data_IF_253655676096
#
_entry.id   IF_253655676096
#
_cell.length_a   1.000
_cell.length_b   1.000
_cell.length_c   1.000
_cell.angle_alpha   90.00
_cell.angle_beta   90.00
_cell.angle_gamma   90.00
#
_symmetry.space_group_name_H-M   'P 1'
#
loop_
_entity.id
_entity.type
_entity.pdbx_description
1 polymer ?
#
# COMPACT_ATOMS: atom_id res chain seq x y z
N UNK A 1 -5.88 7.89 10.72
CA UNK A 1 -4.98 7.54 10.09
C UNK A 1 -3.94 6.48 10.58
N UNK A 2 -3.77 6.77 12.10
CA UNK A 2 -2.40 5.38 12.85
C UNK A 2 -3.25 4.11 12.90
N UNK A 3 -4.57 3.80 12.71
CA UNK A 3 -5.22 2.99 12.55
C UNK A 3 -5.98 2.42 11.03
N UNK A 4 -5.70 3.20 10.26
CA UNK A 4 -5.70 2.49 8.86
C UNK A 4 -4.95 2.45 8.43
N UNK A 5 -2.79 2.78 8.86
CA UNK A 5 -2.30 2.33 8.24
C UNK A 5 -1.75 0.74 9.09
N UNK A 6 -2.33 0.58 10.72
CA UNK A 6 -1.94 -0.73 11.01
C UNK A 6 -2.50 -1.75 10.45
N UNK A 7 -4.34 -1.27 10.28
CA UNK A 7 -5.34 -2.31 9.56
C UNK A 7 -4.66 -3.05 8.15
N UNK A 8 -3.99 -1.77 7.68
CA UNK A 8 -3.25 -2.35 6.00
C UNK A 8 -2.02 -2.82 6.50
N UNK A 9 -1.35 -2.63 7.73
CA UNK A 9 -0.05 -3.35 7.29
C UNK A 9 -0.40 -4.60 7.61
N UNK A 10 -1.13 -5.01 9.08
CA UNK A 10 -1.52 -6.48 9.09
C UNK A 10 -2.08 -7.09 7.66
N UNK A 11 -2.76 -6.67 7.31
CA UNK A 11 -3.52 -7.42 5.50
C UNK A 11 -2.49 -7.73 5.20
N UNK A 12 -1.78 -6.83 4.53
CA UNK A 12 -0.16 -7.05 3.88
C UNK A 12 0.62 -7.95 4.56
N UNK A 13 0.90 -8.36 5.50
CA UNK A 13 1.83 -9.04 6.46
C UNK A 13 0.97 -10.20 6.47
N UNK A 14 -0.68 -10.72 6.82
CA UNK A 14 -1.44 -11.64 6.75
C UNK A 14 -1.19 -12.28 5.59
N UNK A 15 -0.94 -11.19 4.52
CA UNK A 15 -1.08 -12.17 2.46
C UNK A 15 0.65 -12.32 2.69
N UNK A 16 1.63 -12.70 3.95
CA UNK A 16 2.93 -12.55 3.26
C UNK A 16 3.70 -11.53 2.69
N UNK A 17 3.51 -10.80 2.46
CA UNK A 17 3.98 -8.99 2.30
C UNK A 17 5.05 -8.47 3.21
N UNK A 18 6.35 -7.87 2.69
CA UNK A 18 7.04 -7.56 3.81
C UNK A 18 6.56 -6.19 3.35
N UNK A 19 6.34 -5.15 4.25
CA UNK A 19 6.41 -3.92 4.19
C UNK A 19 7.56 -2.96 4.31
N UNK A 20 7.64 -2.23 3.52
CA UNK A 20 8.63 -0.77 3.80
C UNK A 20 8.90 0.29 4.41
N UNK A 21 8.50 1.88 3.61
CA UNK A 21 7.71 2.81 4.24
C UNK A 21 6.15 3.32 4.03
N UNK A 22 5.54 2.92 4.87
CA UNK A 22 4.42 3.41 5.37
C UNK A 22 4.23 4.99 5.18
N UNK A 23 3.48 5.36 4.44
CA UNK A 23 3.10 7.34 4.39
C UNK A 23 2.29 7.93 4.51
N UNK A 24 1.12 8.59 5.09
CA UNK A 24 0.51 8.92 4.89
C UNK A 24 0.60 10.85 4.94
N UNK A 25 0.05 11.16 3.92
CA UNK A 25 -0.20 12.96 3.32
C UNK A 25 -1.31 13.35 2.98
N UNK A 26 -1.79 13.84 4.14
CA UNK A 26 -3.58 14.48 4.61
C UNK A 26 -4.36 13.59 3.77
N UNK A 27 -4.69 12.90 3.26
CA UNK A 27 -5.66 12.09 2.26
C UNK A 27 -5.18 11.16 1.36
N UNK A 28 -3.76 11.40 1.32
CA UNK A 28 -3.35 9.85 0.77
C UNK A 28 -2.67 9.36 1.37
N UNK A 29 -2.30 7.82 1.19
CA UNK A 29 -1.78 6.90 1.62
C UNK A 29 -1.02 6.19 0.72
N UNK A 30 0.69 6.28 1.27
CA UNK A 30 1.69 5.53 0.38
C UNK A 30 2.12 4.42 1.55
N UNK A 31 2.01 2.95 0.66
CA UNK A 31 2.49 1.91 1.30
C UNK A 31 3.42 1.12 0.09
N UNK A 32 5.06 1.23 0.99
CA UNK A 32 5.66 0.66 0.02
C UNK A 32 5.74 -0.58 0.17
N UNK A 33 5.71 -1.80 -1.06
CA UNK A 33 6.00 -3.37 -0.68
C UNK A 33 7.40 -3.87 -0.87
N UNK A 34 8.34 -4.13 -0.09
CA UNK A 34 9.27 -5.06 -0.55
C UNK A 34 9.55 -5.81 -1.75
N UNK A 35 8.54 -5.92 -2.19
CA UNK A 35 8.59 -7.09 -3.42
C UNK A 35 8.24 -6.95 -4.41
N UNK A 36 9.15 -6.32 -5.61
CA UNK A 36 9.15 -6.23 -7.33
C UNK A 36 8.16 -7.04 -8.00
N UNK A 37 8.12 -8.39 -7.48
CA UNK A 37 7.17 -9.40 -8.37
C UNK A 37 5.91 -9.35 -7.76
N UNK A 38 5.57 -8.37 -6.55
CA UNK A 38 3.83 -8.55 -6.10
C UNK A 38 2.83 -7.67 -7.30
N UNK A 39 1.59 -8.64 -7.65
CA UNK A 39 0.71 -9.00 -8.38
C UNK A 39 -0.09 -7.37 -7.88
N UNK A 40 0.02 -6.31 -9.15
CA UNK A 40 -0.75 -5.21 -8.70
C UNK A 40 -2.22 -5.18 -8.46
N UNK A 41 -2.53 -6.53 -9.28
CA UNK A 41 -4.73 -7.43 -8.60
C UNK A 41 -4.40 -7.25 -7.63
N UNK A 42 -3.58 -8.30 -6.69
CA UNK A 42 -3.32 -8.88 -5.55
C UNK A 42 -3.53 -8.01 -4.29
N UNK A 43 -2.59 -6.66 -4.68
CA UNK A 43 -2.08 -5.98 -3.49
C UNK A 43 -3.34 -5.14 -3.73
N UNK A 44 -4.20 -4.73 -5.05
CA UNK A 44 -5.51 -4.10 -5.14
C UNK A 44 -6.62 -4.81 -4.16
N UNK A 45 -6.95 -5.77 -4.29
CA UNK A 45 -7.36 -7.13 -3.30
C UNK A 45 -7.12 -6.53 -1.93
N UNK A 46 -6.11 -6.69 -1.28
CA UNK A 46 -5.74 -6.77 -0.09
C UNK A 46 -5.97 -4.99 0.82
N UNK A 47 -5.81 -4.26 -0.31
CA UNK A 47 -6.09 -2.86 0.21
C UNK A 47 -7.72 -2.82 0.18
N UNK A 48 -8.63 -3.39 -0.59
CA UNK A 48 -10.41 -3.23 -0.39
C UNK A 48 -10.40 -4.65 0.90
N UNK A 49 -10.22 -5.22 1.06
CA UNK A 49 -10.59 -6.27 2.17
C UNK A 49 -9.98 -5.18 3.60
N UNK A 50 -8.93 -4.54 3.96
CA UNK A 50 -8.86 -4.07 4.76
C UNK A 50 -9.40 -2.59 4.80
N UNK A 51 -10.19 -1.92 3.43
CA UNK A 51 -10.52 -0.54 3.58
C UNK A 51 -11.64 -0.63 2.51
N UNK A 52 -12.89 -0.09 2.82
CA UNK A 52 -14.31 0.04 2.57
C UNK A 52 -13.70 0.25 0.75
N UNK A 53 -14.15 0.08 -0.16
CA UNK A 53 -13.80 0.28 -1.72
C UNK A 53 -14.53 1.91 -1.64
N UNK A 54 -15.39 2.15 -1.16
CA UNK A 54 -16.25 3.64 -1.38
C UNK A 54 -15.58 4.05 -0.70
N UNK A 55 -14.49 4.60 0.18
CA UNK A 55 -13.91 5.11 0.98
C UNK A 55 -11.92 5.42 0.05
N UNK A 56 -11.80 4.14 -0.80
CA UNK A 56 -10.74 3.94 -1.68
C UNK A 56 -10.60 5.11 -3.11
N UNK A 57 -10.32 6.17 -3.17
CA UNK A 57 -10.20 6.91 -4.18
C UNK A 57 -9.25 7.25 -5.01
N UNK A 58 -8.88 6.31 -6.48
CA UNK A 58 -7.44 6.33 -7.06
C UNK A 58 -6.36 5.27 -6.79
N UNK A 59 -6.94 4.27 -6.77
CA UNK A 59 -6.10 3.11 -6.02
C UNK A 59 -5.15 3.04 -7.21
N UNK A 60 -3.70 3.51 -7.13
CA UNK A 60 -2.70 3.24 -7.94
C UNK A 60 -1.51 2.03 -7.33
N UNK A 61 -0.71 1.12 -8.11
CA UNK A 61 0.43 0.32 -7.79
C UNK A 61 0.90 0.48 -8.94
N UNK A 62 2.37 1.21 -8.64
CA UNK A 62 3.16 1.65 -9.16
C UNK A 62 4.94 0.73 -8.60
N UNK A 63 5.32 0.46 -9.48
CA UNK A 63 7.04 -0.45 -8.96
C UNK A 63 7.95 0.79 -9.38
N UNK A 64 8.35 1.66 -8.25
CA UNK A 64 9.81 2.67 -8.11
C UNK A 64 11.02 1.90 -7.47
N UNK A 65 11.89 3.00 -7.52
CA UNK A 65 13.43 2.39 -7.36
C UNK A 65 12.70 2.90 -5.94
N UNK A 66 13.49 2.67 -4.99
CA UNK A 66 12.86 2.89 -2.97
C UNK A 66 14.00 4.11 -3.18
N UNK A 67 14.02 4.83 -2.11
CA UNK A 67 14.56 6.35 -1.76
C UNK A 67 16.26 6.24 -1.22
N UNK A 68 17.09 5.50 -2.26
CA UNK A 68 18.62 5.26 -1.40
C UNK A 68 19.17 4.28 -2.29
N UNK A 69 18.83 4.20 -3.27
CA UNK A 69 19.51 3.17 -4.09
C UNK A 69 19.00 1.48 -4.52
N UNK A 70 19.41 0.87 -5.51
CA UNK A 70 19.12 -0.30 -6.57
C UNK A 70 18.26 -1.40 -6.04
N UNK A 71 17.36 -1.11 -4.83
CA UNK A 71 16.24 -2.14 -4.20
C UNK A 71 14.62 -1.24 -5.34
N UNK A 72 14.32 -2.41 -5.99
CA UNK A 72 12.90 -1.81 -6.43
C UNK A 72 12.01 -2.62 -5.39
N UNK A 73 10.59 -1.49 -5.52
CA UNK A 73 9.69 -2.04 -4.42
C UNK A 73 8.54 -1.44 -5.17
N UNK A 74 7.32 -2.09 -4.45
CA UNK A 74 6.00 -1.82 -5.37
C UNK A 74 5.14 -0.86 -4.50
N UNK A 75 5.05 0.25 -4.75
CA UNK A 75 4.38 1.25 -4.23
C UNK A 75 2.66 1.07 -4.71
N UNK A 76 2.28 1.17 -3.72
CA UNK A 76 0.56 1.10 -3.70
C UNK A 76 0.27 2.94 -2.74
N UNK A 77 -0.28 3.79 -3.87
CA UNK A 77 -0.91 4.73 -3.40
C UNK A 77 -2.61 4.85 -3.65
N UNK A 78 -2.84 5.34 -2.29
CA UNK A 78 -4.75 6.11 -2.87
C UNK A 78 -5.23 7.08 -1.86
N UNK A 79 -5.89 7.29 -2.65
CA UNK A 79 -6.48 8.41 -1.49
C UNK A 79 -7.77 7.78 -0.71
N UNK A 80 -7.57 8.51 0.74
CA UNK A 80 -8.98 8.08 1.57
C UNK A 80 -9.75 8.68 1.84
N UNK A 81 -10.89 8.30 1.88
CA UNK A 81 -12.22 9.40 1.90
C UNK A 81 -12.66 9.60 3.22
N UNK A 82 -12.52 8.89 4.39
CA UNK A 82 -13.59 8.21 5.46
C UNK A 82 -12.89 9.48 5.97
#
# INVERSE_FOLDING_TARGET
MQELTDSLEAAFEEHGYGLGEVSVNRNRVRIAVRDPEASAGELRGIVHDAVDAEEVLGLDVTTESASGGDEVVTVVSFRYRG
#
